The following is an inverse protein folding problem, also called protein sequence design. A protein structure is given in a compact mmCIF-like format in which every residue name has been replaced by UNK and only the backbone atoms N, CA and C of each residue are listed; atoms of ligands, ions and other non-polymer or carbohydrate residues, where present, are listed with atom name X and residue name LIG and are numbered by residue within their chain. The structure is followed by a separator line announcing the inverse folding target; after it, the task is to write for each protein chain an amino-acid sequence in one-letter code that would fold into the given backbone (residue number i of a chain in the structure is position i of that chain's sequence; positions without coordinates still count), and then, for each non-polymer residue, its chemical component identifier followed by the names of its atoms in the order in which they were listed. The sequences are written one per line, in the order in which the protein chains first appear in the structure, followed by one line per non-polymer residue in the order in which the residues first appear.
data_IF_277865070016
#
_entry.id   IF_277865070016
#
_cell.length_a   1.000
_cell.length_b   1.000
_cell.length_c   1.000
_cell.angle_alpha   90.00
_cell.angle_beta   90.00
_cell.angle_gamma   90.00
#
_symmetry.space_group_name_H-M   'P 1'
#
loop_
_entity.id
_entity.type
_entity.pdbx_description
1 polymer ?
#
# COMPACT_ATOMS: atom_id res chain seq x y z
N UNK A 1 -6.99 33.23 -7.68
CA UNK A 1 -5.65 32.58 -6.70
C UNK A 1 -5.74 31.53 -5.71
N UNK A 2 -7.16 31.76 -4.76
CA UNK A 2 -7.22 30.67 -3.65
C UNK A 2 -7.54 29.06 -4.55
N UNK A 3 -8.02 29.15 -5.20
CA UNK A 3 -8.13 27.50 -5.83
C UNK A 3 -7.51 27.14 -6.59
N UNK A 4 -6.37 27.55 -7.48
CA UNK A 4 -5.16 27.08 -7.81
C UNK A 4 -4.16 26.78 -6.45
N UNK A 5 -4.15 27.32 -5.84
CA UNK A 5 -2.93 27.17 -4.17
C UNK A 5 -3.24 26.25 -3.49
N UNK A 6 -4.88 25.80 -3.65
CA UNK A 6 -5.17 24.63 -2.72
C UNK A 6 -5.15 23.41 -3.66
N UNK A 7 -5.10 23.53 -5.26
CA UNK A 7 -5.33 22.42 -6.44
C UNK A 7 -3.71 22.20 -5.85
N UNK A 8 -2.68 22.99 -5.92
CA UNK A 8 -1.15 22.81 -6.13
C UNK A 8 -1.16 22.38 -4.87
N UNK A 9 -1.37 22.48 -3.53
CA UNK A 9 -0.81 22.14 -2.53
C UNK A 9 -1.85 20.74 -1.87
N UNK A 10 -2.87 20.43 -2.64
CA UNK A 10 -2.85 18.62 -2.55
C UNK A 10 -2.53 18.03 -3.45
N UNK A 11 -2.34 18.38 -4.52
CA UNK A 11 -1.38 17.84 -5.80
C UNK A 11 -0.16 17.76 -4.87
N UNK A 12 0.69 18.46 -4.20
CA UNK A 12 2.07 18.49 -3.81
C UNK A 12 1.99 17.14 -2.59
N UNK A 13 0.86 17.07 -1.81
CA UNK A 13 0.18 16.49 -0.65
C UNK A 13 0.20 14.75 -1.36
N UNK A 14 -0.79 14.69 -2.44
CA UNK A 14 -0.76 13.31 -2.93
C UNK A 14 0.97 12.88 -3.54
N UNK A 15 1.61 13.59 -4.31
CA UNK A 15 2.69 13.41 -4.53
C UNK A 15 3.52 13.04 -3.08
N UNK A 16 3.90 13.86 -2.49
CA UNK A 16 4.24 13.02 -0.82
C UNK A 16 3.98 11.82 -0.29
N UNK A 17 2.25 11.67 -0.32
CA UNK A 17 1.72 10.60 -0.10
C UNK A 17 1.93 9.35 -0.97
N UNK A 18 2.44 9.25 -2.11
CA UNK A 18 2.57 8.22 -2.96
C UNK A 18 4.01 7.45 -2.36
N UNK A 19 4.48 7.83 -1.89
CA UNK A 19 5.79 6.92 -1.06
C UNK A 19 5.27 6.41 0.72
N UNK A 20 4.33 7.04 0.88
CA UNK A 20 3.91 6.33 2.18
C UNK A 20 3.15 4.89 2.11
N UNK A 21 3.29 4.29 1.07
CA UNK A 21 3.12 2.43 1.25
C UNK A 21 4.52 2.17 1.67
N UNK A 22 5.12 2.87 1.81
CA UNK A 22 6.56 2.41 2.50
C UNK A 22 7.09 2.46 4.15
N UNK A 23 6.20 3.49 4.76
CA UNK A 23 6.46 3.79 5.99
C UNK A 23 6.25 2.25 7.16
N UNK A 24 5.84 1.41 7.11
CA UNK A 24 5.32 0.09 7.52
C UNK A 24 5.47 -1.25 6.66
N UNK A 25 5.46 -1.09 5.15
CA UNK A 25 5.31 -2.18 4.38
C UNK A 25 6.50 -2.70 3.79
N UNK A 26 7.60 -1.93 3.97
CA UNK A 26 9.10 -2.68 3.63
C UNK A 26 9.27 -2.65 1.66
N UNK A 27 10.27 -3.41 1.22
CA UNK A 27 9.61 -3.22 -0.29
C UNK A 27 9.29 -4.27 -0.64
N UNK A 28 8.28 -3.97 -1.87
CA UNK A 28 7.32 -5.02 -2.37
C UNK A 28 8.31 -6.03 -3.07
N UNK A 29 7.82 -7.41 -3.01
CA UNK A 29 8.83 -8.27 -3.87
C UNK A 29 8.04 -8.49 -5.10
N UNK A 30 8.61 -9.07 -6.40
CA UNK A 30 7.82 -9.91 -6.97
C UNK A 30 6.48 -10.85 -6.86
N UNK A 31 7.00 -11.37 -5.51
CA UNK A 31 5.90 -12.68 -5.12
C UNK A 31 4.79 -12.18 -4.68
N UNK A 32 5.37 -10.50 -3.93
CA UNK A 32 3.88 -9.91 -3.40
C UNK A 32 2.73 -9.09 -4.68
N UNK A 33 3.58 -8.90 -5.64
CA UNK A 33 2.80 -8.18 -6.97
C UNK A 33 2.30 -9.32 -7.59
N UNK A 34 2.21 -10.68 -7.89
CA UNK A 34 2.01 -11.70 -8.97
C UNK A 34 0.37 -12.15 -8.09
N UNK A 35 -0.41 -11.76 -8.75
CA UNK A 35 -2.00 -12.47 -8.66
C UNK A 35 -1.47 -14.11 -8.94
N UNK A 36 -2.72 -14.57 -7.37
CA UNK A 36 -2.48 -16.25 -7.87
C UNK A 36 -3.75 -16.52 -9.18
N UNK A 37 -2.89 -17.43 -9.85
CA UNK A 37 -3.65 -17.91 -10.48
C UNK A 37 -5.01 -18.88 -10.03
N UNK A 38 -5.94 -19.50 -11.18
CA UNK A 38 -6.89 -20.22 -10.92
C UNK A 38 -6.16 -21.32 -9.98
N UNK A 39 -7.07 -21.76 -8.57
CA UNK A 39 -6.89 -22.79 -8.20
C UNK A 39 -5.20 -23.09 -7.31
N UNK A 40 -4.65 -21.56 -7.54
CA UNK A 40 -3.47 -21.38 -6.63
C UNK A 40 -3.64 -21.34 -5.10
N UNK A 41 -3.30 -21.25 -4.29
CA UNK A 41 -3.64 -20.31 -2.44
C UNK A 41 -3.49 -19.17 -2.74
N UNK A 42 -4.60 -18.45 -1.79
CA UNK A 42 -4.54 -17.25 -1.66
C UNK A 42 -2.99 -16.70 -1.01
N UNK A 43 -2.90 -15.30 -1.22
CA UNK A 43 -1.92 -15.11 -0.44
C UNK A 43 -2.18 -14.28 0.92
N UNK A 44 -1.10 -14.70 2.34
CA UNK A 44 -0.94 -14.37 2.96
C UNK A 44 -1.13 -12.49 3.48
N UNK A 45 -2.45 -12.54 4.28
CA UNK A 45 -1.85 -10.85 4.49
C UNK A 45 -1.62 -10.68 5.81
N UNK A 46 -0.50 -9.72 6.06
CA UNK A 46 0.48 -8.83 7.14
C UNK A 46 -0.62 -8.38 8.16
N UNK A 47 -1.53 -9.27 8.72
CA UNK A 47 -2.62 -8.61 9.89
C UNK A 47 -1.95 -7.28 10.55
N UNK A 48 -1.20 -7.47 11.17
CA UNK A 48 -0.67 -6.25 11.99
C UNK A 48 -0.44 -5.07 10.78
N UNK A 49 -0.11 -4.38 9.81
CA UNK A 49 -0.40 -3.85 8.51
C UNK A 49 -1.74 -3.49 8.62
N UNK A 50 -2.83 -4.53 8.29
CA UNK A 50 -4.31 -4.46 7.97
C UNK A 50 -4.76 -3.52 9.34
N UNK A 51 -4.35 -3.96 10.46
CA UNK A 51 -5.07 -3.60 11.77
C UNK A 51 -4.25 -2.21 12.04
N UNK A 52 -3.25 -1.67 11.52
CA UNK A 52 -2.48 -0.45 11.57
C UNK A 52 -3.55 0.56 10.67
N UNK A 53 -3.67 -0.20 8.56
CA UNK A 53 -4.24 0.76 8.19
C UNK A 53 -5.54 0.90 8.73
N UNK A 54 -6.34 0.21 9.48
CA UNK A 54 -7.78 0.76 9.30
C UNK A 54 -8.14 1.29 10.46
N UNK A 55 -6.71 1.34 11.72
CA UNK A 55 -7.20 2.44 12.77
C UNK A 55 -6.36 3.55 12.81
N UNK A 56 -5.23 3.47 12.20
CA UNK A 56 -4.68 4.96 11.98
C UNK A 56 -4.57 5.56 10.40
N UNK A 57 -4.76 4.86 9.48
CA UNK A 57 -5.07 5.36 7.94
C UNK A 57 -5.38 4.83 7.17
N UNK A 58 -7.24 4.66 7.14
CA UNK A 58 -7.86 3.92 5.85
C UNK A 58 -7.72 4.10 4.64
N UNK A 59 -6.91 4.96 4.01
CA UNK A 59 -6.40 5.61 2.30
C UNK A 59 -5.27 4.77 2.26
N UNK A 60 -4.53 4.31 3.48
CA UNK A 60 -2.80 3.56 3.00
C UNK A 60 -3.64 1.84 3.10
N UNK A 61 -4.56 1.50 3.96
CA UNK A 61 -4.99 0.14 4.10
C UNK A 61 -5.75 -0.57 1.84
N UNK A 62 -5.47 0.55 1.15
CA UNK A 62 -6.01 0.61 -0.49
C UNK A 62 -4.74 0.89 -0.80
N UNK A 63 -4.01 1.76 -1.00
CA UNK A 63 -2.75 1.16 -1.43
C UNK A 63 -1.94 0.36 -1.16
N UNK A 64 -2.32 -0.77 -0.30
CA UNK A 64 -1.23 -1.71 0.38
C UNK A 64 -1.51 -2.63 -0.01
N UNK A 65 -3.10 -2.86 -0.39
CA UNK A 65 -3.37 -4.08 -1.35
C UNK A 65 -3.46 -3.54 -2.77
N UNK A 66 -3.12 -2.25 -3.35
CA UNK A 66 -3.17 -2.12 -4.38
C UNK A 66 -1.54 -1.88 -5.20
N UNK A 67 -0.67 -1.99 -4.22
CA UNK A 67 0.46 -2.01 -4.49
C UNK A 67 1.13 -3.73 -3.79
N UNK A 68 0.59 -4.33 -2.93
CA UNK A 68 0.66 -5.75 -2.93
C UNK A 68 1.12 -5.40 -1.63
N UNK A 69 1.93 -4.74 -0.96
CA UNK A 69 2.64 -4.37 0.22
C UNK A 69 2.19 -4.87 1.86
N UNK A 70 0.61 -5.03 1.49
CA UNK A 70 -0.33 -6.12 2.60
C UNK A 70 0.06 -7.58 2.67
N UNK A 71 0.50 -8.49 1.66
CA UNK A 71 0.89 -9.68 1.17
C UNK A 71 1.89 -9.90 2.09
N UNK A 72 2.48 -11.18 2.40
CA UNK A 72 3.48 -11.66 3.02
C UNK A 72 4.89 -11.76 2.29
N UNK A 73 6.05 -11.77 2.26
CA UNK A 73 6.82 -11.75 1.06
C UNK A 73 7.04 -13.12 1.06
N UNK A 74 7.40 -14.11 0.13
CA UNK A 74 8.05 -15.72 0.20
C UNK A 74 8.68 -15.65 0.91
N UNK A 75 8.82 -16.67 1.80
CA UNK A 75 10.15 -16.99 2.90
C UNK A 75 11.88 -17.09 2.38
N UNK A 76 12.01 -16.81 1.26
CA UNK A 76 13.16 -17.03 0.25
C UNK A 76 13.45 -15.41 -0.34
N UNK A 77 12.92 -14.26 -0.70
CA UNK A 77 13.29 -12.76 -0.74
C UNK A 77 14.20 -11.72 0.13
#
# INVERSE_FOLDING_TARGET
MKKMKRVIAVGFIAIMLSSCATILGGKVTPSQKRKPAPGEQQRQVRVVALIADILLFAPGLIVDFATGAIYKPANND
#
